data_IF_917539181474
#
_entry.id   IF_917539181474
#
_cell.length_a   1.000
_cell.length_b   1.000
_cell.length_c   1.000
_cell.angle_alpha   90.00
_cell.angle_beta   90.00
_cell.angle_gamma   90.00
#
_symmetry.space_group_name_H-M   'P 1'
#
loop_
_entity.id
_entity.type
_entity.pdbx_description
1 polymer ?
#
# COMPACT_ATOMS: atom_id res chain seq x y z
N UNK A 1 -18.74 7.55 -26.35
CA UNK A 1 -19.08 6.64 -25.19
C UNK A 1 -18.59 5.09 -25.01
N UNK A 2 -17.54 5.13 -24.32
CA UNK A 2 -16.68 3.77 -23.80
C UNK A 2 -17.42 3.03 -22.97
N UNK A 3 -17.68 1.63 -23.22
CA UNK A 3 -17.80 1.17 -21.76
C UNK A 3 -17.40 0.67 -20.88
N UNK A 4 -18.43 0.96 -20.00
CA UNK A 4 -18.41 0.60 -18.91
C UNK A 4 -16.89 -0.39 -18.56
N UNK A 5 -15.63 -0.31 -18.10
CA UNK A 5 -15.07 -1.88 -17.65
C UNK A 5 -15.93 -3.06 -17.43
N UNK A 6 -16.38 -4.05 -17.96
CA UNK A 6 -16.74 -5.12 -17.63
C UNK A 6 -17.01 -5.58 -16.27
N UNK A 7 -18.16 -5.17 -15.74
CA UNK A 7 -18.10 -5.37 -14.31
C UNK A 7 -17.10 -6.83 -13.78
N UNK A 8 -16.06 -6.89 -13.13
CA UNK A 8 -15.86 -8.40 -12.82
C UNK A 8 -16.20 -9.19 -11.94
N UNK A 9 -17.38 -8.28 -11.25
CA UNK A 9 -18.28 -9.23 -10.30
C UNK A 9 -18.97 -10.60 -10.26
N UNK A 10 -19.82 -10.97 -12.17
CA UNK A 10 -20.06 -11.97 -12.34
C UNK A 10 -19.16 -12.98 -12.25
N UNK A 11 -17.90 -12.80 -13.37
CA UNK A 11 -16.73 -14.03 -13.14
C UNK A 11 -16.30 -14.62 -11.85
N UNK A 12 -15.74 -13.50 -11.29
CA UNK A 12 -15.08 -14.33 -10.01
C UNK A 12 -16.65 -14.93 -8.75
N UNK A 13 -18.01 -14.62 -9.06
CA UNK A 13 -18.75 -15.06 -8.42
C UNK A 13 -19.29 -16.09 -8.90
N UNK A 14 -19.28 -16.36 -10.22
CA UNK A 14 -19.54 -17.16 -10.83
C UNK A 14 -18.33 -18.43 -11.19
N UNK A 15 -17.10 -18.36 -10.74
CA UNK A 15 -16.09 -18.74 -10.96
C UNK A 15 -16.12 -20.07 -9.28
N UNK A 16 -16.52 -18.47 -7.99
CA UNK A 16 -16.29 -19.67 -6.74
C UNK A 16 -17.16 -20.65 -7.15
N UNK A 17 -18.38 -20.42 -7.67
CA UNK A 17 -19.97 -21.54 -7.77
C UNK A 17 -18.93 -22.70 -8.69
N UNK A 18 -18.06 -22.20 -9.59
CA UNK A 18 -18.04 -23.41 -10.52
C UNK A 18 -16.68 -24.51 -10.33
N UNK A 19 -16.00 -23.92 -9.41
CA UNK A 19 -14.62 -24.82 -9.27
C UNK A 19 -13.77 -24.43 -10.27
N UNK A 20 -13.66 -23.66 -11.25
CA UNK A 20 -12.87 -22.87 -12.25
C UNK A 20 -11.79 -22.13 -11.16
N UNK A 21 -10.60 -23.27 -10.41
CA UNK A 21 -9.73 -22.86 -9.79
C UNK A 21 -8.69 -21.58 -10.43
N UNK A 22 -8.18 -22.05 -11.66
CA UNK A 22 -7.32 -21.07 -12.64
C UNK A 22 -8.55 -19.64 -12.91
N UNK A 23 -9.76 -19.80 -13.30
CA UNK A 23 -9.83 -18.69 -13.41
C UNK A 23 -10.22 -17.47 -12.53
N UNK A 24 -10.40 -18.21 -10.93
CA UNK A 24 -10.37 -17.61 -9.96
C UNK A 24 -9.07 -16.75 -9.65
N UNK A 25 -7.85 -17.16 -10.08
CA UNK A 25 -6.39 -16.69 -9.66
C UNK A 25 -6.44 -15.76 -10.86
N UNK A 26 -6.77 -15.98 -11.94
CA UNK A 26 -6.37 -15.08 -12.99
C UNK A 26 -7.60 -13.76 -13.14
N UNK A 27 -8.79 -13.75 -12.80
CA UNK A 27 -9.49 -13.11 -12.26
C UNK A 27 -9.13 -12.26 -11.07
N UNK A 28 -8.51 -12.63 -9.76
CA UNK A 28 -7.73 -11.95 -8.84
C UNK A 28 -6.78 -11.51 -9.24
N UNK A 29 -5.85 -11.87 -10.15
CA UNK A 29 -4.69 -10.54 -10.77
C UNK A 29 -5.26 -9.54 -11.51
N UNK A 30 -6.27 -9.55 -12.66
CA UNK A 30 -6.83 -8.88 -13.10
C UNK A 30 -7.74 -7.63 -12.22
N UNK A 31 -8.15 -8.46 -11.13
CA UNK A 31 -8.83 -7.05 -9.85
C UNK A 31 -7.41 -6.65 -8.97
N UNK A 32 -6.43 -7.07 -8.84
CA UNK A 32 -5.06 -6.38 -8.36
C UNK A 32 -4.71 -5.64 -9.22
N UNK A 33 -4.58 -6.03 -10.93
CA UNK A 33 -4.33 -5.34 -11.50
C UNK A 33 -4.59 -4.16 -11.97
N UNK A 34 -5.70 -3.70 -12.37
CA UNK A 34 -6.72 -2.92 -12.50
C UNK A 34 -6.63 -1.72 -10.66
N UNK A 35 -6.64 -1.69 -10.17
CA UNK A 35 -6.39 -1.03 -9.15
C UNK A 35 -5.53 0.14 -8.90
N UNK A 36 -4.49 0.01 -10.17
CA UNK A 36 -3.73 1.25 -10.09
C UNK A 36 -3.97 2.36 -10.78
N UNK A 37 -4.77 1.74 -11.23
CA UNK A 37 -5.58 2.99 -12.81
C UNK A 37 -6.13 3.48 -11.98
N UNK A 38 -7.33 2.79 -11.32
CA UNK A 38 -8.40 3.81 -10.47
C UNK A 38 -7.99 4.83 -9.62
N UNK A 39 -6.70 3.89 -8.72
CA UNK A 39 -6.74 5.27 -7.86
C UNK A 39 -5.45 6.18 -8.19
N UNK A 40 -4.87 6.33 -9.29
CA UNK A 40 -4.66 7.42 -10.34
C UNK A 40 -5.70 8.37 -10.85
N UNK A 41 -6.89 7.87 -11.22
CA UNK A 41 -8.18 8.54 -11.78
C UNK A 41 -8.25 9.13 -10.37
N UNK A 42 -8.33 8.59 -9.29
CA UNK A 42 -8.64 9.47 -7.85
C UNK A 42 -8.23 10.79 -7.78
N UNK A 43 -6.82 9.92 -8.05
CA UNK A 43 -5.72 11.53 -7.58
C UNK A 43 -6.06 12.68 -8.65
N UNK A 44 -6.31 12.35 -9.83
CA UNK A 44 -6.56 13.57 -10.91
C UNK A 44 -7.72 14.32 -10.41
N UNK A 45 -8.93 13.53 -9.96
CA UNK A 45 -10.33 14.20 -9.51
C UNK A 45 -9.56 15.06 -8.13
N UNK A 46 -8.57 14.26 -7.53
CA UNK A 46 -8.42 15.31 -6.03
C UNK A 46 -7.68 16.41 -6.90
N UNK A 47 -6.62 16.24 -7.23
CA UNK A 47 -5.30 17.25 -7.89
C UNK A 47 -6.17 18.64 -8.77
N UNK A 48 -7.11 18.42 -9.24
CA UNK A 48 -8.42 19.09 -9.98
C UNK A 48 -9.06 20.46 -8.80
N UNK A 49 -9.34 19.35 -8.39
CA UNK A 49 -10.44 19.93 -6.87
C UNK A 49 -9.44 20.71 -5.91
N UNK A 50 -8.02 20.35 -5.58
CA UNK A 50 -6.98 21.21 -4.96
C UNK A 50 -6.97 22.25 -5.45
N UNK A 51 -7.11 22.85 -6.54
CA UNK A 51 -7.46 24.20 -7.36
C UNK A 51 -8.46 25.12 -7.22
N UNK A 52 -9.78 24.47 -6.42
CA UNK A 52 -10.51 25.42 -6.58
C UNK A 52 -10.87 25.77 -4.68
N UNK A 53 -12.04 26.86 -4.75
CA UNK A 53 -11.64 27.29 -3.34
C UNK A 53 -12.59 26.16 -2.34
N UNK A 54 -11.57 25.85 -1.24
CA UNK A 54 -12.92 24.83 -0.37
C UNK A 54 -13.89 24.99 0.22
N UNK A 55 -14.04 26.33 0.14
CA UNK A 55 -16.05 26.71 0.44
C UNK A 55 -17.05 26.15 -0.55
N UNK A 56 -16.42 26.23 -1.89
CA UNK A 56 -17.08 25.28 -2.92
C UNK A 56 -17.28 23.96 -2.86
N UNK A 57 -16.64 23.38 -2.31
CA UNK A 57 -16.77 21.91 -1.52
C UNK A 57 -17.48 21.85 -0.58
N UNK A 58 -17.86 22.67 0.42
CA UNK A 58 -18.51 22.87 1.57
C UNK A 58 -17.18 22.46 2.70
N UNK A 59 -16.37 22.86 2.71
CA UNK A 59 -15.33 22.31 3.80
C UNK A 59 -14.50 23.51 4.17
N UNK A 60 -14.49 23.49 5.65
CA UNK A 60 -13.33 25.05 5.86
C UNK A 60 -11.76 25.05 5.64
N UNK A 61 -11.28 23.66 4.74
CA UNK A 61 -10.04 23.66 4.02
C UNK A 61 -9.75 22.44 3.29
N UNK A 62 -9.17 22.47 2.45
CA UNK A 62 -9.12 21.11 1.71
C UNK A 62 -8.48 19.86 2.16
N UNK A 63 -7.80 20.21 3.86
CA UNK A 63 -7.44 19.45 4.54
C UNK A 63 -8.77 18.91 4.97
N UNK A 64 -9.59 19.36 5.50
CA UNK A 64 -10.95 19.06 5.82
C UNK A 64 -11.62 17.95 5.01
N UNK A 65 -11.99 18.52 3.44
CA UNK A 65 -12.62 17.95 2.77
C UNK A 65 -12.10 16.90 1.95
N UNK A 66 -10.64 16.35 1.99
CA UNK A 66 -10.19 15.09 2.30
C UNK A 66 -10.07 14.36 3.13
N UNK A 67 -9.74 14.62 4.88
CA UNK A 67 -10.14 13.81 5.37
C UNK A 67 -11.35 12.95 5.59
N UNK A 68 -12.64 14.06 5.16
CA UNK A 68 -13.65 13.69 5.11
C UNK A 68 -14.17 12.85 3.95
N UNK A 69 -14.12 12.85 2.70
CA UNK A 69 -14.51 12.61 1.61
C UNK A 69 -13.20 11.47 1.08
N UNK A 70 -12.29 11.50 1.15
CA UNK A 70 -11.30 10.60 0.86
C UNK A 70 -10.84 9.54 2.03
N UNK A 71 -10.85 8.00 1.36
CA UNK A 71 -10.69 6.51 1.76
C UNK A 71 -9.29 6.74 2.44
N UNK A 72 -8.18 7.49 1.85
CA UNK A 72 -7.13 7.08 1.67
C UNK A 72 -6.17 8.03 3.11
N UNK A 73 -5.22 7.45 3.68
CA UNK A 73 -4.47 8.17 4.63
C UNK A 73 -3.67 9.62 3.90
N UNK A 74 -3.34 10.49 4.43
CA UNK A 74 -2.74 12.16 4.39
C UNK A 74 -1.56 11.90 3.13
N UNK A 75 -0.62 10.81 3.86
CA UNK A 75 0.66 10.45 3.39
C UNK A 75 0.57 10.06 1.57
N UNK A 76 -0.31 8.92 1.90
CA UNK A 76 -0.49 8.55 0.53
C UNK A 76 -1.51 9.50 -0.67
N UNK A 77 -2.40 9.80 -0.17
CA UNK A 77 -2.54 11.11 -0.82
C UNK A 77 -2.06 11.41 -1.54
N UNK A 78 -0.96 12.90 -0.64
CA UNK A 78 -0.10 13.61 -1.36
C UNK A 78 1.30 12.71 -2.11
N UNK A 79 1.28 11.66 -1.74
CA UNK A 79 1.95 11.33 -2.63
C UNK A 79 1.25 10.47 -3.65
N UNK A 80 0.36 10.23 -4.20
CA UNK A 80 -0.50 10.03 -5.46
C UNK A 80 -0.71 11.31 -5.99
N UNK A 81 -0.98 11.98 -5.27
CA UNK A 81 -1.36 13.82 -5.84
C UNK A 81 -0.07 14.41 -6.64
N UNK A 82 1.20 13.97 -5.80
CA UNK A 82 2.43 14.90 -6.26
C UNK A 82 2.49 13.75 -7.51
N UNK A 83 2.73 12.59 -7.69
CA UNK A 83 2.89 11.40 -8.93
C UNK A 83 1.63 11.94 -10.07
N UNK A 84 0.87 12.00 -9.99
CA UNK A 84 -0.13 12.85 -11.20
C UNK A 84 0.20 13.89 -11.52
N UNK A 85 0.76 14.93 -10.42
CA UNK A 85 1.33 16.48 -11.09
C UNK A 85 2.36 16.18 -11.69
N UNK A 86 3.33 15.31 -11.45
CA UNK A 86 4.79 15.50 -11.98
C UNK A 86 4.43 15.08 -13.78
N UNK A 87 5.60 15.35 -14.59
CA UNK A 87 5.08 15.20 -16.18
C UNK A 87 6.32 13.53 -16.38
N UNK A 88 5.92 12.74 -15.22
CA UNK A 88 6.53 11.16 -15.00
C UNK A 88 5.40 10.25 -16.30
N UNK A 89 4.83 10.25 -17.18
CA UNK A 89 3.91 9.47 -18.22
C UNK A 89 4.03 7.88 -17.70
N UNK A 90 5.67 7.92 -18.62
CA UNK A 90 6.09 6.43 -18.71
C UNK A 90 5.87 5.88 -17.50
N UNK A 91 6.55 6.50 -16.30
CA UNK A 91 6.03 6.15 -14.74
C UNK A 91 4.66 5.50 -14.97
N UNK A 92 3.55 6.78 -14.87
CA UNK A 92 2.28 6.48 -14.06
C UNK A 92 1.52 5.33 -15.26
N UNK A 93 1.48 5.15 -16.68
CA UNK A 93 1.53 4.00 -17.30
C UNK A 93 1.66 2.62 -16.51
N UNK A 94 2.90 2.54 -16.59
CA UNK A 94 3.75 1.25 -16.18
C UNK A 94 3.24 1.04 -14.43
N UNK A 95 2.31 1.84 -13.88
CA UNK A 95 1.54 1.38 -12.95
C UNK A 95 0.28 0.74 -13.35
N UNK A 96 0.38 1.71 -14.17
CA UNK A 96 -1.45 1.66 -14.66
C UNK A 96 -1.64 0.21 -15.45
N UNK A 97 -0.76 -0.15 -16.13
CA UNK A 97 -0.52 -1.68 -16.45
C UNK A 97 -0.17 -2.81 -15.67
N UNK A 98 0.37 -2.13 -14.16
CA UNK A 98 0.76 -3.66 -13.25
C UNK A 98 2.44 -4.21 -13.95
N UNK A 99 2.91 -2.84 -14.40
CA UNK A 99 4.61 -3.17 -14.62
C UNK A 99 5.42 -2.89 -13.85
N UNK A 100 4.89 -2.15 -13.19
CA UNK A 100 5.75 -1.43 -11.53
C UNK A 100 4.28 -1.20 -10.60
N UNK A 101 5.01 -1.95 -9.69
CA UNK A 101 4.11 -1.06 -8.18
C UNK A 101 3.39 0.36 -7.97
N UNK A 102 2.29 0.53 -8.08
CA UNK A 102 2.13 2.08 -7.59
C UNK A 102 2.84 2.81 -6.55
N UNK A 103 3.48 1.41 -5.73
CA UNK A 103 3.80 2.11 -4.31
C UNK A 103 5.44 2.49 -4.77
N UNK A 104 6.02 1.87 -5.87
CA UNK A 104 7.33 2.34 -6.47
C UNK A 104 6.95 3.55 -7.54
N UNK A 105 6.40 3.48 -8.31
CA UNK A 105 5.78 4.61 -8.96
C UNK A 105 5.70 5.84 -8.60
N UNK A 106 5.26 5.65 -6.91
CA UNK A 106 4.55 7.66 -6.66
C UNK A 106 6.20 7.86 -5.91
N UNK A 107 7.70 6.87 -5.43
CA UNK A 107 8.39 7.40 -5.23
C UNK A 107 9.46 7.93 -6.28
N UNK A 108 9.31 7.72 -7.99
CA UNK A 108 10.03 8.68 -9.09
C UNK A 108 9.77 9.32 -8.75
N UNK A 109 8.22 10.04 -8.68
CA UNK A 109 7.70 11.47 -8.57
C UNK A 109 8.93 12.10 -7.79
N UNK A 110 9.97 11.72 -7.02
CA UNK A 110 10.79 12.86 -6.37
C UNK A 110 12.31 13.07 -6.80
N UNK A 111 12.57 11.68 -7.24
CA UNK A 111 13.88 11.07 -8.03
C UNK A 111 13.73 10.98 -8.93
N UNK A 112 13.36 11.20 -9.80
CA UNK A 112 13.44 10.43 -11.90
C UNK A 112 13.34 11.82 -12.21
N UNK A 113 13.48 12.22 -13.31
CA UNK A 113 13.68 13.39 -14.35
C UNK A 113 12.77 12.42 -15.07
N UNK A 114 12.54 13.85 -16.36
CA UNK A 114 11.70 13.46 -17.44
C UNK A 114 12.17 12.24 -18.40
N UNK A 115 13.82 13.21 -17.95
CA UNK A 115 14.48 11.86 -19.47
C UNK A 115 15.15 10.44 -18.83
N UNK A 116 14.87 10.41 -17.69
CA UNK A 116 15.59 9.06 -17.11
C UNK A 116 14.63 7.93 -17.08
N UNK A 117 13.09 8.47 -17.11
CA UNK A 117 11.71 7.70 -17.17
C UNK A 117 12.22 6.00 -17.39
N UNK A 118 12.66 6.12 -18.94
CA UNK A 118 12.79 4.67 -19.56
C UNK A 118 13.69 4.06 -18.63
N UNK A 119 14.76 4.82 -18.37
CA UNK A 119 15.90 4.08 -18.00
C UNK A 119 15.33 3.44 -16.28
N UNK A 120 14.62 4.44 -15.38
CA UNK A 120 14.71 3.80 -14.52
C UNK A 120 13.43 2.66 -14.16
N UNK A 121 12.39 2.69 -15.15
CA UNK A 121 11.20 1.82 -15.59
C UNK A 121 12.14 0.32 -15.93
N UNK A 122 13.26 0.19 -16.47
CA UNK A 122 14.30 -0.42 -17.25
C UNK A 122 14.36 -1.52 -15.70
N UNK A 123 14.83 -0.48 -14.67
CA UNK A 123 15.67 -0.95 -13.46
C UNK A 123 14.65 -1.41 -12.28
N UNK A 124 13.55 -0.96 -12.45
CA UNK A 124 12.60 -1.12 -11.62
C UNK A 124 11.32 -2.34 -11.68
N UNK A 125 11.35 -2.60 -13.43
CA UNK A 125 10.75 -3.83 -13.98
C UNK A 125 11.66 -4.71 -13.66
N UNK A 126 12.60 -4.92 -14.04
CA UNK A 126 14.04 -6.14 -13.42
C UNK A 126 13.76 -6.19 -12.52
N UNK A 127 13.65 -5.64 -11.53
CA UNK A 127 14.20 -5.77 -9.84
C UNK A 127 13.34 -6.78 -9.74
N UNK A 128 13.76 -8.14 -9.19
CA UNK A 128 12.70 -8.90 -8.48
C UNK A 128 12.34 -8.47 -7.55
N UNK A 129 10.54 -8.76 -7.81
CA UNK A 129 9.88 -8.70 -6.08
C UNK A 129 10.59 -9.44 -5.35
N UNK A 130 9.88 -8.55 -3.84
CA UNK A 130 10.95 -9.10 -2.92
C UNK A 130 11.21 -10.15 -2.37
N UNK A 131 12.73 -10.97 -2.30
CA UNK A 131 12.57 -12.51 -1.55
C UNK A 131 11.51 -12.81 0.01
N UNK A 132 10.97 -13.44 -0.02
CA UNK A 132 10.44 -14.05 1.16
C UNK A 132 10.75 -13.56 2.19
N UNK A 133 10.16 -12.56 3.40
CA UNK A 133 10.95 -12.52 4.72
C UNK A 133 10.49 -13.79 5.27
N UNK A 134 11.52 -14.53 5.51
CA UNK A 134 12.01 -15.36 6.48
C UNK A 134 11.53 -14.95 7.76
N UNK A 135 10.81 -15.30 8.80
CA UNK A 135 10.16 -14.63 10.25
C UNK A 135 11.68 -14.08 10.95
N UNK A 136 12.23 -13.16 10.97
CA UNK A 136 13.02 -12.75 12.24
C UNK A 136 12.98 -12.24 13.48
N UNK A 137 13.77 -12.80 14.32
CA UNK A 137 13.36 -12.43 15.96
C UNK A 137 14.29 -11.56 16.14
N UNK A 138 13.44 -10.16 17.42
CA UNK A 138 14.35 -8.81 17.45
C UNK A 138 16.13 -9.58 18.11
N UNK A 139 16.79 -8.79 17.65
CA UNK A 139 18.22 -8.69 18.19
C UNK A 139 18.88 -8.12 19.15
N UNK A 140 19.35 -8.31 20.33
CA UNK A 140 20.34 -7.23 20.92
C UNK A 140 21.07 -5.87 20.23
N UNK A 141 21.39 -5.05 20.94
CA UNK A 141 22.17 -4.07 20.27
C UNK A 141 23.02 -4.29 19.81
N UNK A 142 23.95 -5.59 20.26
CA UNK A 142 25.46 -5.80 19.76
C UNK A 142 25.40 -6.51 17.92
N UNK A 143 24.44 -7.26 18.27
CA UNK A 143 24.06 -8.54 16.82
C UNK A 143 23.49 -7.47 15.74
N UNK A 144 22.76 -6.24 16.08
CA UNK A 144 22.06 -5.28 15.31
C UNK A 144 22.87 -4.37 14.96
N UNK A 145 23.97 -4.39 15.54
CA UNK A 145 25.39 -3.14 14.49
C UNK A 145 26.42 -4.03 13.61
N UNK A 146 26.51 -4.95 14.12
CA UNK A 146 27.26 -6.41 13.07
C UNK A 146 26.40 -6.39 11.85
N UNK A 147 24.87 -6.58 11.98
CA UNK A 147 24.32 -6.20 10.60
C UNK A 147 24.43 -5.71 9.97
N UNK A 148 24.08 -3.77 10.49
CA UNK A 148 24.32 -2.98 9.75
C UNK A 148 25.75 -2.73 9.67
N UNK A 149 26.99 -3.09 9.81
CA UNK A 149 28.16 -2.90 9.09
C UNK A 149 28.20 -3.82 8.33
N UNK A 150 27.99 -5.20 8.64
CA UNK A 150 27.54 -5.84 7.53
C UNK A 150 27.04 -5.17 5.99
N UNK A 151 26.00 -4.99 6.51
CA UNK A 151 24.82 -4.68 4.96
C UNK A 151 25.59 -3.11 4.78
N UNK A 152 26.12 -2.72 5.19
CA UNK A 152 26.77 -0.98 4.60
C UNK A 152 28.15 -1.34 3.54
N UNK A 153 29.02 -2.71 4.05
CA UNK A 153 29.70 -3.40 3.36
C UNK A 153 29.57 -3.84 2.36
N UNK A 154 28.30 -4.91 2.21
CA UNK A 154 27.79 -5.11 1.25
C UNK A 154 27.22 -4.53 -0.09
N UNK A 155 26.84 -3.25 0.72
CA UNK A 155 26.16 -2.25 -0.24
C UNK A 155 27.27 -1.74 -1.60
N UNK A 156 28.22 -1.45 -0.36
CA UNK A 156 29.66 -0.90 -1.09
C UNK A 156 29.98 -1.78 -2.47
N UNK A 157 29.71 -3.29 -2.27
CA UNK A 157 30.56 -4.24 -3.17
C UNK A 157 29.33 -4.73 -4.60
N UNK A 158 28.05 -4.21 -4.02
CA UNK A 158 27.24 -4.33 -5.04
C UNK A 158 27.02 -3.20 -5.89
N UNK A 159 27.62 -1.75 -5.65
CA UNK A 159 27.91 -1.24 -6.68
C UNK A 159 26.36 -0.43 -6.92
N UNK A 160 25.37 -0.55 -6.41
CA UNK A 160 24.17 0.09 -7.07
C UNK A 160 23.10 -0.10 -5.52
N UNK A 161 22.37 1.03 -5.72
CA UNK A 161 21.21 0.94 -4.63
C UNK A 161 20.61 -0.23 -4.29
N UNK A 162 20.98 -1.23 -3.57
CA UNK A 162 19.97 -2.61 -3.20
C UNK A 162 19.17 -1.93 -1.83
N UNK A 163 17.96 -2.68 -1.78
CA UNK A 163 16.85 -2.76 -1.17
C UNK A 163 17.99 -4.02 0.37
N UNK A 164 17.27 -3.39 1.85
CA UNK A 164 17.67 -4.55 2.29
C UNK A 164 17.94 -5.90 2.16
N UNK A 165 16.39 -6.12 2.05
CA UNK A 165 16.67 -8.17 1.51
C UNK A 165 17.37 -8.53 0.34
N UNK A 166 17.63 -7.82 -0.80
CA UNK A 166 18.83 -8.13 -1.82
C UNK A 166 20.09 -7.99 -0.41
N UNK A 167 20.44 -6.57 0.18
CA UNK A 167 22.15 -7.21 0.32
C UNK A 167 21.44 -8.14 0.78
N UNK A 168 20.64 -8.69 2.49
CA UNK A 168 20.61 -9.84 3.04
C UNK A 168 21.06 -11.21 2.65
N UNK A 169 19.98 -11.42 1.05
CA UNK A 169 20.30 -12.66 0.46
C UNK A 169 21.59 -12.18 -0.29
N UNK A 170 22.36 -11.29 -0.53
CA UNK A 170 23.46 -11.35 -1.25
C UNK A 170 24.56 -11.66 -0.35
N UNK A 171 24.34 -11.31 1.38
CA UNK A 171 25.28 -11.99 2.61
C UNK A 171 25.20 -13.45 2.61
N UNK A 172 23.67 -13.76 2.40
CA UNK A 172 23.47 -15.35 2.78
C UNK A 172 23.66 -15.88 1.65
N UNK A 173 23.90 -15.77 0.39
CA UNK A 173 24.43 -16.37 -0.42
C UNK A 173 26.32 -16.51 -0.73
N UNK A 174 26.92 -15.57 -0.62
CA UNK A 174 27.91 -15.37 -0.63
C UNK A 174 28.78 -16.49 0.76
N UNK A 175 27.81 -16.14 1.91
CA UNK A 175 28.39 -17.13 3.07
C UNK A 175 27.75 -18.74 3.17
N UNK A 176 26.46 -18.82 1.91
CA UNK A 176 26.30 -20.22 1.75
C UNK A 176 27.44 -21.17 0.80
N UNK A 177 27.91 -19.99 -0.38
CA UNK A 177 28.43 -20.65 -0.98
C UNK A 177 29.83 -20.95 -0.73
N UNK A 178 30.28 -19.68 0.25
CA UNK A 178 31.84 -19.41 1.23
C UNK A 178 32.78 -18.99 -0.16
N UNK A 179 31.74 -18.04 -0.90
CA UNK A 179 32.86 -17.25 -2.00
C UNK A 179 33.86 -16.23 -1.51
N UNK A 180 35.55 -17.24 -2.32
CA UNK A 180 36.30 -16.45 -1.78
C UNK A 180 36.49 -14.87 -1.83
N UNK A 181 37.43 -13.61 -1.35
CA UNK A 181 36.91 -12.63 -0.89
C UNK A 181 37.60 -11.64 -2.35
N UNK A 182 38.44 -12.59 -3.00
CA UNK A 182 39.29 -11.84 -4.28
C UNK A 182 37.91 -11.78 -5.35
N UNK A 183 36.74 -13.17 -5.13
CA UNK A 183 35.67 -13.29 -6.20
C UNK A 183 34.64 -12.55 -6.16
N UNK A 184 34.47 -11.94 -4.52
CA UNK A 184 33.23 -10.78 -4.35
C UNK A 184 33.54 -9.40 -5.04
N UNK A 185 35.42 -9.32 -4.67
CA UNK A 185 35.78 -7.83 -4.97
C UNK A 185 36.14 -8.07 -6.54
N UNK A 186 36.20 -9.01 -7.13
CA UNK A 186 36.02 -8.90 -9.00
C UNK A 186 34.95 -8.91 -8.98
N UNK A 187 33.86 -9.45 -8.84
CA UNK A 187 32.40 -9.09 -9.09
C UNK A 187 32.12 -7.72 -8.91
N UNK A 188 32.37 -7.00 -7.94
CA UNK A 188 32.11 -5.57 -7.54
C UNK A 188 32.60 -4.56 -8.61
N UNK A 189 33.91 -4.93 -9.11
CA UNK A 189 34.45 -4.25 -10.59
C UNK A 189 34.42 -4.31 -11.42
N UNK A 190 33.28 -5.51 -11.80
CA UNK A 190 32.98 -5.49 -13.21
C UNK A 190 31.85 -4.71 -13.74
N UNK A 191 31.62 -4.18 -14.62
CA UNK A 191 30.61 -3.27 -14.93
C UNK A 191 29.10 -4.14 -14.85
N UNK A 192 28.13 -3.81 -15.09
CA UNK A 192 26.70 -4.24 -14.98
C UNK A 192 26.62 -4.69 -16.12
N UNK A 193 25.26 -5.85 -16.45
CA UNK A 193 24.97 -6.39 -18.00
C UNK A 193 24.02 -5.03 -17.98
N UNK A 194 23.93 -4.82 -19.55
CA UNK A 194 23.41 -3.55 -20.24
C UNK A 194 21.89 -4.72 -20.39
N UNK A 195 20.77 -3.97 -19.66
CA UNK A 195 19.56 -4.76 -19.89
C UNK A 195 18.60 -5.06 -20.87
N UNK A 196 17.87 -5.41 -20.71
CA UNK A 196 16.81 -5.85 -21.74
C UNK A 196 16.22 -5.17 -22.61
N UNK A 197 16.19 -4.12 -24.07
CA UNK A 197 15.21 -3.34 -24.37
C UNK A 197 13.27 -3.73 -23.88
N UNK A 198 12.77 -3.18 -23.12
CA UNK A 198 11.36 -3.39 -23.32
C UNK A 198 10.58 -3.10 -24.23
N UNK A 199 9.46 -3.71 -24.15
CA UNK A 199 8.32 -3.12 -24.88
C UNK A 199 7.76 -1.73 -25.19
N UNK A 200 7.12 -1.43 -26.13
CA UNK A 200 6.47 0.28 -26.25
C UNK A 200 5.15 0.01 -25.41
N UNK A 201 5.16 1.26 -24.84
CA UNK A 201 4.32 1.33 -23.68
C UNK A 201 2.97 2.52 -24.50
N UNK A 202 1.67 2.36 -24.84
CA UNK A 202 0.99 3.94 -25.03
C UNK A 202 0.10 3.73 -24.06
N UNK A 203 -0.17 5.05 -23.62
CA UNK A 203 -0.65 5.90 -22.34
C UNK A 203 -2.23 6.45 -22.83
N UNK A 204 -2.59 5.87 -23.96
CA UNK A 204 -3.86 6.29 -24.48
C UNK A 204 -4.97 6.51 -23.26
N UNK A 205 -5.64 5.62 -22.64
CA UNK A 205 -6.47 5.34 -21.81
C UNK A 205 -6.49 6.44 -20.26
N UNK A 206 -5.33 6.93 -20.04
CA UNK A 206 -5.62 7.66 -19.06
C UNK A 206 -5.59 9.36 -19.96
N UNK A 207 -5.03 9.95 -20.64
CA UNK A 207 -5.34 10.59 -21.31
C UNK A 207 -6.31 11.45 -21.49
N UNK A 208 -7.26 10.25 -22.13
CA UNK A 208 -8.70 10.41 -22.79
C UNK A 208 -9.88 10.62 -21.37
N UNK A 209 -9.22 10.74 -20.27
CA UNK A 209 -9.88 11.67 -19.24
C UNK A 209 -9.83 12.79 -19.63
N UNK A 210 -11.15 13.38 -19.82
CA UNK A 210 -12.11 14.85 -20.29
C UNK A 210 -11.87 15.33 -19.11
N UNK A 211 -10.59 16.54 -18.84
CA UNK A 211 -11.05 16.79 -17.29
C UNK A 211 -12.55 17.57 -17.41
N UNK A 212 -12.91 17.06 -15.53
CA UNK A 212 -14.23 17.58 -14.79
C UNK A 212 -14.43 19.19 -15.09
N UNK A 213 -15.74 18.89 -16.18
CA UNK A 213 -16.55 20.36 -16.61
C UNK A 213 -16.96 21.20 -15.59
N UNK A 214 -17.10 20.86 -14.30
CA UNK A 214 -17.55 21.47 -13.11
C UNK A 214 -16.82 20.76 -11.78
N UNK A 215 -16.75 21.87 -10.85
CA UNK A 215 -16.88 20.80 -8.95
C UNK A 215 -17.48 19.77 -8.81
N UNK A 216 -19.05 19.60 -9.12
CA UNK A 216 -20.00 18.61 -9.42
C UNK A 216 -19.53 17.76 -9.60
N UNK A 217 -18.89 17.66 -11.12
CA UNK A 217 -19.28 16.60 -11.71
C UNK A 217 -17.85 16.33 -11.16
N UNK A 218 -16.48 16.63 -11.48
CA UNK A 218 -15.38 16.09 -10.11
C UNK A 218 -15.83 14.98 -9.17
N UNK A 219 -16.45 16.02 -8.39
CA UNK A 219 -16.97 14.95 -6.89
C UNK A 219 -17.96 13.89 -6.74
N UNK A 220 -18.65 13.78 -8.22
CA UNK A 220 -20.04 12.69 -8.57
C UNK A 220 -18.62 11.90 -9.11
N UNK A 221 -17.80 11.90 -9.77
CA UNK A 221 -16.49 11.06 -10.62
C UNK A 221 -15.72 10.67 -9.17
N UNK A 222 -15.40 11.48 -8.46
CA UNK A 222 -14.82 10.88 -7.06
C UNK A 222 -15.12 9.72 -6.12
N UNK A 223 -16.66 9.98 -6.36
CA UNK A 223 -17.67 9.27 -5.28
C UNK A 223 -17.46 7.99 -6.43
N UNK A 224 -17.77 8.37 -7.54
CA UNK A 224 -17.87 6.64 -8.32
C UNK A 224 -16.56 5.75 -8.15
N UNK A 225 -15.35 6.46 -8.59
CA UNK A 225 -14.56 5.50 -8.81
C UNK A 225 -14.04 5.08 -6.70
N UNK A 226 -14.61 5.68 -5.85
CA UNK A 226 -13.73 5.23 -4.62
C UNK A 226 -15.18 4.16 -4.64
N UNK A 227 -16.71 3.94 -5.08
CA UNK A 227 -17.24 3.04 -4.75
C UNK A 227 -16.74 1.97 -5.68
N UNK A 228 -16.43 2.37 -6.93
CA UNK A 228 -15.84 1.21 -7.31
C UNK A 228 -14.04 0.24 -6.67
N UNK A 229 -13.40 1.12 -6.42
CA UNK A 229 -12.39 0.63 -5.40
C UNK A 229 -12.73 -0.53 -4.31
N UNK A 230 -13.98 0.36 -2.98
CA UNK A 230 -14.46 -0.10 -2.17
C UNK A 230 -15.11 -1.60 -2.47
N UNK A 231 -16.03 -2.02 -3.76
CA UNK A 231 -16.39 -3.03 -4.42
C UNK A 231 -15.31 -3.38 -4.62
N UNK A 232 -14.28 -3.48 -5.20
CA UNK A 232 -13.25 -4.14 -5.80
C UNK A 232 -12.41 -4.80 -4.33
N UNK A 233 -12.31 -4.07 -2.85
CA UNK A 233 -11.52 -4.57 -2.31
C UNK A 233 -12.44 -5.54 -0.94
N UNK A 234 -13.85 -5.38 -1.45
CA UNK A 234 -14.70 -6.41 -1.20
C UNK A 234 -14.61 -7.57 -1.51
N UNK A 235 -15.19 -7.97 -2.93
CA UNK A 235 -14.65 -8.86 -3.88
C UNK A 235 -13.34 -9.46 -3.61
N UNK A 236 -12.22 -9.22 -3.54
CA UNK A 236 -11.17 -9.44 -3.21
C UNK A 236 -10.74 -9.99 -1.63
N UNK A 237 -11.43 -9.31 -0.82
CA UNK A 237 -11.46 -9.71 0.79
C UNK A 237 -11.92 -11.18 0.45
N UNK A 238 -13.54 -11.20 -0.20
CA UNK A 238 -14.25 -12.55 0.36
C UNK A 238 -13.25 -13.57 -0.48
N UNK A 239 -12.55 -13.53 -1.57
CA UNK A 239 -12.17 -14.19 -2.13
C UNK A 239 -11.16 -15.09 -1.83
N UNK A 240 -10.17 -14.18 -1.36
CA UNK A 240 -8.78 -14.15 -0.37
C UNK A 240 -9.51 -15.18 1.17
N UNK A 241 -10.24 -14.69 1.66
CA UNK A 241 -11.00 -15.61 2.74
C UNK A 241 -11.10 -16.77 2.22
N UNK A 242 -11.95 -17.20 0.99
CA UNK A 242 -12.38 -18.30 1.04
C UNK A 242 -10.98 -19.16 0.43
N UNK A 243 -10.33 -19.01 -0.14
CA UNK A 243 -8.82 -19.12 -0.79
C UNK A 243 -7.84 -19.96 0.33
N UNK A 244 -8.27 -19.16 1.44
CA UNK A 244 -7.57 -19.07 2.74
C UNK A 244 -8.23 -20.44 3.70
N UNK A 245 -9.65 -20.17 3.88
CA UNK A 245 -10.54 -21.61 4.71
C UNK A 245 -10.21 -22.55 3.64
N UNK A 246 -10.57 -22.64 2.55
CA UNK A 246 -10.18 -24.17 1.90
C UNK A 246 -9.66 -24.81 1.38
N UNK A 247 -8.03 -23.34 2.40
CA UNK A 247 -6.82 -24.04 1.53
C UNK A 247 -6.55 -24.07 -0.34
N UNK A 248 -7.48 -23.85 -0.90
CA UNK A 248 -7.44 -23.38 -2.37
C UNK A 248 -5.77 -22.96 -2.97
N UNK A 249 -4.80 -22.64 -2.11
CA UNK A 249 -3.75 -22.34 -2.75
C UNK A 249 -2.54 -23.27 -2.80
N UNK A 250 -3.03 -24.76 -1.80
CA UNK A 250 -2.09 -26.21 -2.16
C UNK A 250 -1.90 -26.55 -3.53
N UNK A 251 -2.97 -26.13 -4.68
CA UNK A 251 -2.96 -26.40 -6.17
C UNK A 251 -1.62 -25.34 -6.71
N UNK A 252 -0.49 -25.35 -6.60
CA UNK A 252 0.69 -24.92 -7.55
C UNK A 252 1.29 -23.79 -5.93
N UNK A 253 1.21 -23.30 -4.98
CA UNK A 253 1.85 -22.86 -4.55
C UNK A 253 2.08 -23.37 -2.78
N UNK A 254 3.40 -23.42 -2.57
CA UNK A 254 4.14 -23.44 -1.26
C UNK A 254 3.91 -23.07 0.26
N UNK A 255 3.26 -22.21 -0.03
CA UNK A 255 2.66 -21.59 1.30
C UNK A 255 1.36 -20.18 0.85
N UNK A 256 0.15 -20.37 1.81
CA UNK A 256 -0.65 -18.94 1.54
C UNK A 256 -0.15 -17.39 1.35
N UNK A 257 1.60 -17.23 1.70
CA UNK A 257 1.86 -16.36 1.42
C UNK A 257 2.49 -16.01 -0.04
N UNK A 258 3.16 -17.65 -0.14
CA UNK A 258 3.68 -17.51 -1.69
C UNK A 258 2.39 -17.18 -2.68
N UNK A 259 0.93 -17.50 -2.58
CA UNK A 259 0.25 -17.39 -3.01
C UNK A 259 -0.57 -16.04 -3.16
N UNK A 260 -0.06 -15.69 -2.05
CA UNK A 260 -0.40 -13.87 -2.43
C UNK A 260 0.19 -13.19 -2.46
N UNK A 261 1.67 -13.16 -2.42
CA UNK A 261 2.75 -12.60 -3.39
C UNK A 261 2.46 -12.47 -4.68
N UNK A 262 2.27 -13.85 -5.41
CA UNK A 262 2.60 -14.40 -6.34
C UNK A 262 0.66 -13.99 -7.32
N UNK A 263 0.00 -13.72 -6.79
CA UNK A 263 -1.25 -13.69 -7.56
C UNK A 263 -1.63 -12.42 -6.92
N UNK A 264 -1.48 -12.08 -5.98
CA UNK A 264 -2.03 -10.69 -5.51
C UNK A 264 -0.83 -9.47 -4.98
N UNK A 265 -0.07 -9.81 -5.28
CA UNK A 265 1.14 -8.76 -4.84
C UNK A 265 1.35 -8.07 -3.45
N UNK A 266 0.84 -9.11 -2.81
CA UNK A 266 0.51 -8.82 -1.07
C UNK A 266 1.61 -9.64 0.08
N UNK A 267 2.20 -8.68 0.61
CA UNK A 267 2.89 -8.74 1.50
C UNK A 267 1.50 -10.02 2.69
N UNK A 268 2.61 -11.23 3.62
CA UNK A 268 1.68 -12.01 4.15
C UNK A 268 0.95 -11.24 5.30
N UNK A 269 1.07 -9.99 5.96
CA UNK A 269 0.37 -8.95 6.75
C UNK A 269 -0.90 -8.56 5.67
N UNK A 270 -0.50 -7.96 5.13
CA UNK A 270 -1.54 -7.40 4.21
C UNK A 270 -2.78 -8.18 3.43
N UNK A 271 -2.21 -10.08 3.07
CA UNK A 271 -2.85 -10.93 3.19
C UNK A 271 -3.87 -11.14 3.99
N UNK A 272 -3.22 -11.31 5.65
CA UNK A 272 -3.73 -11.65 6.57
C UNK A 272 -5.48 -10.46 7.18
N UNK A 273 -4.81 -9.15 6.44
CA UNK A 273 -5.56 -8.02 7.14
C UNK A 273 -6.95 -8.47 5.61
N UNK A 274 -6.87 -8.59 4.58
CA UNK A 274 -7.66 -8.93 3.86
C UNK A 274 -8.84 -9.70 3.98
N UNK A 275 -8.11 -11.53 4.90
CA UNK A 275 -8.93 -12.25 4.94
C UNK A 275 -9.55 -11.88 6.03
N UNK A 276 -9.19 -10.75 6.92
CA UNK A 276 -9.68 -11.28 8.21
C UNK A 276 -10.77 -10.23 7.55
N UNK A 277 -10.57 -9.14 7.28
CA UNK A 277 -11.89 -8.45 6.25
C UNK A 277 -12.65 -9.44 5.66
N UNK A 278 -12.55 -10.15 4.73
CA UNK A 278 -13.11 -11.08 4.08
C UNK A 278 -14.17 -11.88 5.14
N UNK A 279 -13.85 -12.36 5.85
CA UNK A 279 -14.14 -13.78 7.30
C UNK A 279 -15.19 -12.35 7.97
N UNK A 280 -15.29 -10.91 8.05
CA UNK A 280 -15.74 -10.09 8.96
C UNK A 280 -17.05 -10.15 7.99
N UNK A 281 -17.01 -9.79 6.65
CA UNK A 281 -18.04 -9.20 5.67
C UNK A 281 -19.09 -11.37 5.48
N UNK A 282 -18.50 -11.96 5.99
CA UNK A 282 -18.84 -13.28 5.42
C UNK A 282 -20.03 -13.23 6.83
N UNK A 283 -19.67 -13.33 7.92
CA UNK A 283 -20.29 -13.24 9.42
C UNK A 283 -21.21 -11.81 9.53
N UNK A 284 -20.77 -10.49 8.92
CA UNK A 284 -21.91 -9.67 8.80
C UNK A 284 -22.14 -9.19 7.60
N UNK A 285 -23.06 -9.16 6.33
CA UNK A 285 -22.93 -8.70 5.50
C UNK A 285 -23.82 -8.09 5.61
N UNK A 286 -24.27 -6.97 6.54
CA UNK A 286 -24.72 -5.81 6.51
C UNK A 286 -23.53 -4.77 6.09
N UNK A 287 -22.40 -4.98 6.81
CA UNK A 287 -21.04 -4.02 6.42
C UNK A 287 -20.71 -3.93 4.89
N UNK A 288 -20.70 -5.35 3.93
CA UNK A 288 -20.70 -4.85 3.04
C UNK A 288 -21.58 -4.15 1.90
N UNK A 289 -22.81 -4.21 2.51
CA UNK A 289 -24.04 -3.07 1.57
C UNK A 289 -23.12 -1.80 2.56
N UNK A 290 -22.88 -1.85 3.68
CA UNK A 290 -22.60 -0.37 4.51
C UNK A 290 -21.41 0.30 3.63
N UNK A 291 -20.46 -0.55 3.03
CA UNK A 291 -19.39 -0.42 2.49
C UNK A 291 -19.87 0.06 0.61
N UNK A 292 -21.00 -0.31 0.19
CA UNK A 292 -21.34 -0.07 -0.84
C UNK A 292 -22.21 1.17 -0.93
N UNK A 293 -22.58 1.73 0.07
CA UNK A 293 -22.95 3.15 0.60
C UNK A 293 -22.49 4.30 0.88
N UNK A 294 -20.95 3.75 0.90
CA UNK A 294 -19.85 4.48 1.18
C UNK A 294 -19.40 4.49 2.26
N UNK A 295 -19.19 3.36 3.53
CA UNK A 295 -18.33 3.66 4.39
C UNK A 295 -17.02 3.00 3.46
N UNK A 296 -16.17 3.63 4.47
CA UNK A 296 -14.78 2.83 3.95
C UNK A 296 -14.01 2.08 4.65
N UNK A 297 -13.67 1.03 3.37
CA UNK A 297 -13.34 -0.15 4.16
C UNK A 297 -12.31 -0.73 5.45
N UNK A 298 -11.74 0.42 5.59
CA UNK A 298 -10.50 0.87 6.88
C UNK A 298 -11.87 0.51 8.52
N UNK A 299 -12.75 0.84 8.16
CA UNK A 299 -13.64 0.89 9.20
C UNK A 299 -14.55 -0.13 9.18
N UNK A 300 -14.82 -1.25 8.22
CA UNK A 300 -15.49 -2.48 8.62
C UNK A 300 -14.94 -3.60 9.78
N UNK A 301 -13.42 -3.23 9.42
CA UNK A 301 -12.59 -4.58 10.58
C UNK A 301 -12.80 -3.66 11.91
N UNK A 302 -12.55 -2.22 11.92
CA UNK A 302 -12.84 -1.68 13.20
C UNK A 302 -14.24 -1.99 14.01
N UNK A 303 -15.60 -1.57 13.25
CA UNK A 303 -16.68 -1.83 13.43
C UNK A 303 -17.64 -3.06 13.72
N UNK A 304 -16.17 -3.96 13.40
CA UNK A 304 -16.94 -6.00 14.02
C UNK A 304 -16.12 -5.63 14.96
N UNK A 305 -14.96 -5.58 14.82
CA UNK A 305 -14.13 -5.60 16.47
C UNK A 305 -14.83 -4.63 17.61
N UNK A 306 -15.51 -3.53 17.61
CA UNK A 306 -15.85 -2.73 18.30
C UNK A 306 -17.49 -3.34 19.03
N UNK A 307 -18.01 -4.10 17.72
CA UNK A 307 -19.33 -3.79 17.81
C UNK A 307 -19.56 -5.68 19.01
N UNK A 308 -18.98 -6.49 18.74
CA UNK A 308 -19.11 -7.60 19.00
C UNK A 308 -20.53 -8.15 18.41
N UNK A 309 -21.24 -9.58 18.91
CA UNK A 309 -21.70 -10.11 18.60
C UNK A 309 -23.19 -9.47 17.92
N UNK A 310 -23.34 -8.58 18.90
CA UNK A 310 -24.93 -7.32 18.64
C UNK A 310 -24.69 -6.07 18.22
N UNK A 311 -23.77 -5.00 18.32
CA UNK A 311 -24.18 -3.46 18.09
C UNK A 311 -23.68 -3.12 16.50
N UNK A 312 -22.89 -4.63 15.87
CA UNK A 312 -22.38 -3.98 14.75
C UNK A 312 -23.33 -3.34 13.49
N UNK A 313 -24.62 -3.43 13.93
CA UNK A 313 -25.94 -2.45 13.23
C UNK A 313 -25.82 -1.48 13.47
N UNK A 314 -25.76 -1.20 15.44
CA UNK A 314 -25.93 -0.30 15.83
C UNK A 314 -24.54 1.26 15.46
N UNK A 315 -23.46 0.58 15.04
CA UNK A 315 -21.89 1.28 14.68
C UNK A 315 -22.00 1.81 13.07
N UNK A 316 -22.69 0.97 12.29
CA UNK A 316 -23.39 1.28 10.78
C UNK A 316 -23.81 2.34 10.83
N UNK A 317 -25.19 2.28 11.45
CA UNK A 317 -26.24 3.57 11.78
C UNK A 317 -25.55 5.19 12.40
N UNK A 318 -24.49 4.94 13.16
CA UNK A 318 -23.53 5.54 13.41
C UNK A 318 -22.93 6.44 13.00
N UNK A 319 -22.28 5.22 11.95
CA UNK A 319 -21.38 6.01 10.81
C UNK A 319 -21.95 6.43 9.79
N UNK A 320 -23.62 6.35 9.25
CA UNK A 320 -24.04 6.99 8.49
C UNK A 320 -24.09 8.72 8.69
N UNK A 321 -24.45 8.43 9.98
CA UNK A 321 -24.79 10.16 10.92
C UNK A 321 -23.95 11.24 11.15
N UNK A 322 -22.65 10.04 11.51
CA UNK A 322 -21.35 11.11 11.81
C UNK A 322 -20.04 11.06 10.64
N UNK A 323 -19.43 12.50 10.52
CA UNK A 323 -18.13 12.11 9.89
C UNK A 323 -17.19 11.27 10.21
N UNK A 324 -15.89 10.69 9.26
CA UNK A 324 -15.08 10.08 9.29
C UNK A 324 -14.46 10.28 10.46
N UNK A 325 -14.25 11.71 11.01
CA UNK A 325 -12.86 11.96 11.90
C UNK A 325 -14.08 11.26 13.15
N UNK A 326 -15.15 11.86 13.18
CA UNK A 326 -15.66 11.65 14.87
C UNK A 326 -15.96 10.35 14.73
N UNK A 327 -16.04 9.63 13.72
CA UNK A 327 -16.50 7.81 13.39
C UNK A 327 -15.25 7.10 14.25
N UNK A 328 -13.39 7.94 13.41
CA UNK A 328 -12.35 7.07 13.70
C UNK A 328 -12.38 7.42 15.79
N UNK A 329 -12.61 8.66 16.04
CA UNK A 329 -12.55 8.56 17.45
C UNK A 329 -13.53 8.08 18.61
N UNK A 330 -15.00 8.06 17.67
CA UNK A 330 -15.95 6.66 18.61
C UNK A 330 -15.11 5.51 18.25
N UNK A 331 -14.25 4.76 17.58
CA UNK A 331 -13.98 3.77 17.36
C UNK A 331 -12.67 3.56 18.41
N UNK A 332 -11.77 4.61 18.51
CA UNK A 332 -10.74 4.35 19.73
C UNK A 332 -10.77 4.63 20.84
N UNK A 333 -11.89 5.27 21.32
CA UNK A 333 -12.61 5.70 22.63
C UNK A 333 -13.32 4.07 23.19
N UNK A 334 -13.52 3.01 22.58
CA UNK A 334 -14.00 1.37 22.23
C UNK A 334 -13.03 1.06 23.52
N UNK A 335 -11.71 1.36 22.80
CA UNK A 335 -10.53 0.30 23.49
C UNK A 335 -11.00 -0.68 24.55
N UNK A 336 -10.39 -0.38 25.29
CA UNK A 336 -9.95 -1.84 26.31
C UNK A 336 -12.04 -1.75 27.57
N UNK A 337 -12.95 -0.97 26.88
CA UNK A 337 -13.91 -0.94 27.35
C UNK A 337 -15.13 -1.28 26.48
N UNK A 338 -16.72 -0.97 27.13
CA UNK A 338 -18.00 -1.85 26.12
C UNK A 338 -18.06 -0.45 25.20
N UNK A 339 -18.79 -0.73 24.20
CA UNK A 339 -19.08 -0.13 23.62
C UNK A 339 -20.71 0.57 23.49
N UNK A 340 -21.16 0.29 24.53
CA UNK A 340 -22.42 0.50 25.02
C UNK A 340 -22.76 1.92 25.24
N UNK A 341 -22.24 2.20 26.21
CA UNK A 341 -22.11 3.55 26.95
C UNK A 341 -21.73 4.67 25.60
N UNK A 342 -20.36 4.53 24.48
CA UNK A 342 -20.25 5.26 23.63
C UNK A 342 -20.84 5.43 22.57
N UNK A 343 -21.89 4.36 22.20
CA UNK A 343 -23.01 4.37 21.09
C UNK A 343 -24.22 5.14 21.88
N UNK A 344 -24.74 5.05 22.95
CA UNK A 344 -25.83 5.57 24.17
C UNK A 344 -25.25 7.53 24.19
N UNK A 345 -23.75 7.66 24.34
CA UNK A 345 -23.73 8.96 24.29
C UNK A 345 -23.73 9.46 23.03
N UNK A 346 -23.19 9.34 22.19
CA UNK A 346 -23.61 9.58 20.87
C UNK A 346 -25.17 9.58 20.18
N UNK A 347 -25.83 8.14 20.86
CA UNK A 347 -27.29 8.93 20.47
C UNK A 347 -27.66 9.82 21.28
N UNK A 348 -27.85 10.27 22.45
CA UNK A 348 -27.74 11.28 23.00
C UNK A 348 -27.23 12.65 22.30
N UNK A 349 -25.75 12.47 22.22
CA UNK A 349 -25.79 14.01 21.47
C UNK A 349 -26.07 14.03 19.87
N UNK A 350 -26.88 13.27 19.44
CA UNK A 350 -27.55 13.51 17.87
C UNK A 350 -29.04 13.32 18.10
N UNK A 351 -29.57 12.80 19.22
CA UNK A 351 -31.20 13.17 19.71
C UNK A 351 -31.31 14.84 20.19
N UNK A 352 -29.98 15.39 20.69
CA UNK A 352 -30.03 16.85 21.00
C UNK A 352 -29.81 17.64 20.08
N UNK A 353 -28.59 16.91 19.05
CA UNK A 353 -28.52 17.90 17.69
C UNK A 353 -30.06 18.08 17.05
N UNK A 354 -30.53 17.09 16.77
CA UNK A 354 -31.49 16.94 15.43
C UNK A 354 -32.36 17.80 16.31
N UNK A 355 -32.74 17.83 17.74
CA UNK A 355 -33.86 18.63 18.17
C UNK A 355 -33.42 20.09 18.05
N UNK A 356 -32.21 20.36 18.51
CA UNK A 356 -31.94 21.74 18.34
C UNK A 356 -31.56 22.98 17.10
N UNK A 357 -31.13 21.93 16.52
CA UNK A 357 -30.60 22.29 15.08
C UNK A 357 -31.25 21.33 13.62
N UNK A 358 -31.70 21.78 12.73
CA UNK A 358 -32.37 21.24 11.58
C UNK A 358 -31.48 20.23 11.22
N UNK A 359 -32.41 19.41 10.28
CA UNK A 359 -31.34 17.89 10.48
C UNK A 359 -30.00 17.86 9.34
N UNK A 360 -29.88 18.54 9.03
CA UNK A 360 -28.18 18.72 8.37
C UNK A 360 -26.82 19.27 8.80
N UNK A 361 -27.11 19.53 10.23
CA UNK A 361 -25.52 19.66 10.74
C UNK A 361 -24.66 18.82 11.69
N UNK A 362 -23.39 18.97 11.01
CA UNK A 362 -22.34 17.36 11.81
C UNK A 362 -21.27 18.58 12.35
N UNK A 363 -21.20 18.40 13.83
CA UNK A 363 -20.58 19.30 14.66
C UNK A 363 -19.38 18.10 14.28
N UNK A 364 -17.78 19.15 14.85
CA UNK A 364 -16.45 18.95 15.51
C UNK A 364 -15.84 19.13 16.13
N UNK A 365 -15.43 18.10 17.02
CA UNK A 365 -14.28 18.80 18.73
C UNK A 365 -12.96 18.62 18.03
N UNK A 366 -12.31 19.76 18.78
CA UNK A 366 -10.97 19.43 18.51
C UNK A 366 -9.96 18.47 19.47
N UNK A 367 -9.29 18.10 18.93
CA UNK A 367 -8.20 17.11 20.50
C UNK A 367 -6.61 17.02 19.43
N UNK A 368 -5.89 16.79 20.48
CA UNK A 368 -4.31 16.38 20.47
C UNK A 368 -3.44 15.59 19.96
N UNK A 369 -2.39 15.86 19.18
CA UNK A 369 -1.80 14.97 18.63
C UNK A 369 -0.66 13.75 19.93
N UNK A 370 -0.18 12.90 19.12
CA UNK A 370 0.28 11.66 20.05
C UNK A 370 1.80 11.72 19.45
N UNK A 371 3.17 11.14 20.36
CA UNK A 371 4.08 11.08 20.23
C UNK A 371 4.25 9.71 19.45
N UNK A 372 5.65 9.83 18.70
CA UNK A 372 5.95 8.25 17.88
C UNK A 372 7.50 8.04 18.33
N UNK A 373 7.20 6.66 19.08
CA UNK A 373 9.06 6.01 19.47
C UNK A 373 9.00 5.30 18.46
N UNK A 374 10.63 4.72 18.60
CA UNK A 374 11.43 4.53 17.86
C UNK A 374 11.88 2.93 17.76
N UNK A 375 11.55 2.18 16.73
CA UNK A 375 11.34 0.80 16.34
C UNK A 375 12.62 0.00 16.21
N UNK A 376 12.58 -1.32 16.89
CA UNK A 376 13.67 -2.23 17.10
C UNK A 376 14.14 -3.00 15.54
N UNK A 377 15.72 -3.35 15.44
CA UNK A 377 15.90 -4.09 14.44
C UNK A 377 15.43 -5.68 14.50
N UNK A 378 14.94 -6.10 13.05
CA UNK A 378 14.76 -7.62 13.41
C UNK A 378 15.42 -8.20 12.13
N UNK A 379 15.80 -9.46 12.26
CA UNK A 379 16.81 -10.51 11.70
C UNK A 379 16.66 -11.95 11.54
N UNK A 380 17.24 -12.81 11.25
CA UNK A 380 17.27 -14.44 11.46
C UNK A 380 18.75 -14.57 11.83
N UNK A 381 18.40 -15.67 12.72
CA UNK A 381 19.90 -15.72 13.26
C UNK A 381 21.22 -16.43 12.30
N UNK A 382 20.82 -16.53 11.19
CA UNK A 382 21.37 -17.27 10.13
C UNK A 382 22.18 -15.96 9.30
N UNK A 383 21.61 -14.91 9.45
CA UNK A 383 21.97 -13.73 8.33
C UNK A 383 23.01 -12.52 9.98
N UNK A 384 22.59 -13.04 11.01
CA UNK A 384 24.06 -12.59 11.91
C UNK A 384 24.76 -13.65 11.86
N UNK A 385 25.04 -14.69 11.60
CA UNK A 385 26.01 -15.48 11.03
C UNK A 385 26.93 -15.17 9.60
N UNK A 386 26.15 -14.89 8.79
CA UNK A 386 26.62 -14.44 7.58
C UNK A 386 27.55 -12.97 7.39
N UNK A 387 26.72 -11.64 8.47
CA UNK A 387 27.25 -11.32 8.37
C UNK A 387 28.57 -10.83 9.14
N UNK A 388 28.72 -11.88 10.15
CA UNK A 388 29.86 -11.76 11.09
C UNK A 388 30.88 -12.32 10.01
N UNK A 389 30.34 -13.86 9.14
CA UNK A 389 31.86 -13.93 8.29
C UNK A 389 32.31 -13.66 7.18
N UNK A 390 31.04 -12.37 7.05
CA UNK A 390 31.23 -11.43 5.95
C UNK A 390 32.26 -10.19 6.07
N UNK A 391 32.38 -9.97 7.60
CA UNK A 391 33.14 -8.45 8.09
C UNK A 391 34.51 -9.20 8.11
N UNK A 392 34.62 -10.80 8.90
CA UNK A 392 35.77 -11.14 8.69
C UNK A 392 36.41 -11.44 7.49
N UNK A 393 35.77 -11.92 6.31
CA UNK A 393 36.38 -12.07 5.43
C UNK A 393 36.66 -11.06 4.07
N UNK A 394 35.35 -10.07 3.90
CA UNK A 394 35.50 -9.21 2.87
C UNK A 394 36.21 -7.70 3.48
N UNK A 395 37.08 -7.41 2.85
CA UNK A 395 38.22 -6.91 3.45
C UNK A 395 38.38 -5.47 1.85
N UNK A 396 37.40 -4.19 2.21
CA UNK A 396 38.19 -3.67 1.08
C UNK A 396 39.32 -2.77 1.17
N UNK A 397 40.00 -2.12 0.32
CA UNK A 397 41.16 -1.89 0.10
C UNK A 397 41.28 -0.70 1.08
N UNK A 398 42.09 -0.15 1.23
CA UNK A 398 42.53 1.23 2.21
C UNK A 398 42.37 2.14 1.17
N UNK A 399 41.47 3.61 1.91
CA UNK A 399 40.99 5.00 0.83
C UNK A 399 42.40 5.57 0.68
N UNK A 400 42.39 5.85 -0.91
CA UNK A 400 43.89 5.83 -1.22
C UNK A 400 42.99 7.46 -2.12
N UNK A 401 43.95 8.29 -2.02
CA UNK A 401 43.49 9.55 -2.38
C UNK A 401 42.27 10.21 -2.18
N UNK A 402 41.90 11.29 -3.21
CA UNK A 402 40.49 11.80 -2.93
C UNK A 402 39.45 10.72 -1.86
N UNK A 403 39.25 9.10 -2.19
CA UNK A 403 39.08 8.81 -1.23
C UNK A 403 38.61 8.97 0.31
N UNK A 404 39.91 9.27 0.43
CA UNK A 404 40.53 9.56 2.21
C UNK A 404 39.95 10.78 2.62
N UNK A 405 39.49 11.50 1.96
CA UNK A 405 39.03 12.88 2.08
C UNK A 405 37.54 13.05 2.55
N UNK A 406 36.96 12.47 1.49
CA UNK A 406 35.49 12.24 1.94
C UNK A 406 35.14 10.91 2.81
N UNK A 407 34.64 11.38 3.87
CA UNK A 407 33.46 10.48 4.37
C UNK A 407 32.35 10.74 3.72
N UNK A 408 31.64 10.41 2.86
CA UNK A 408 30.54 10.72 2.18
C UNK A 408 29.55 10.13 3.15
N UNK A 409 28.91 11.49 4.18
CA UNK A 409 27.96 11.47 4.59
C UNK A 409 27.08 11.92 3.87
N UNK A 410 25.67 11.71 3.18
CA UNK A 410 24.68 12.67 2.43
C UNK A 410 25.29 12.91 1.03
N UNK A 411 24.77 11.72 0.02
CA UNK A 411 25.05 11.90 -0.93
C UNK A 411 23.64 13.33 -1.89
N UNK A 412 24.48 14.28 -1.80
CA UNK A 412 24.19 15.35 -3.06
C UNK A 412 25.24 15.65 -3.30
N UNK A 413 25.13 16.46 -5.03
CA UNK A 413 25.81 17.43 -5.59
C UNK A 413 25.00 17.37 -6.04
N UNK A 414 24.90 18.67 -6.66
CA UNK A 414 24.06 19.83 -7.88
C UNK A 414 24.11 19.12 -9.24
#
# INVERSE_FOLDING_TARGET
>A
MYASPPEPFPVITSALLVGRRRTLFDGLRDLVRGRAAIELAIAMQVAWLRRRDPADLGHLSFGSFTAERLDWGDTWRRALVALVESPLDLVKQAACEGLVPLRVAVRAARRVSVADQATWLIGAVIAPNHPVRVGGCELGEDDGDVLRRARRLARICLGRTASPGEVDNYLLSCWRDRLPAEVILAAARAAPPAPEPLPELSWAWCRDQAEPASTTDALRELERLQAVLRGRATVLAKAWSLITSEALWTDGFTSAEACANAVLGLSLRQAQRVARLGAALERHPEVESAIRRGLPVRYADRIVQAGGEGSVQEWIALAERVGRRELDCALDDVGAGSAGPILDAYREAIALATSAVGPDVRVALPHPEQPVAPLPVRATPELVQAARWWLDTVHLPPKCGFGRVKERDRYQCQ
#
